data_IF_158200516341
#
_entry.id   IF_158200516341
#
_cell.length_a   1.000
_cell.length_b   1.000
_cell.length_c   1.000
_cell.angle_alpha   90.00
_cell.angle_beta   90.00
_cell.angle_gamma   90.00
#
_symmetry.space_group_name_H-M   'P 1'
#
loop_
_entity.id
_entity.type
_entity.pdbx_description
1 polymer ?
#
# COMPACT_ATOMS: atom_id res chain seq x y z
N UNK A 1 -1.60 13.22 11.67
CA UNK A 1 -0.80 12.18 10.63
C UNK A 1 -0.84 10.71 11.55
N UNK A 2 -1.57 9.88 9.91
CA UNK A 2 -1.98 8.62 10.51
C UNK A 2 -0.68 7.52 11.20
N UNK A 3 -0.34 7.23 12.24
CA UNK A 3 1.14 6.00 12.11
C UNK A 3 0.87 4.87 11.90
N UNK A 4 0.69 4.55 10.84
CA UNK A 4 0.81 2.82 10.57
C UNK A 4 1.68 2.10 11.17
N UNK A 5 3.29 2.72 11.08
CA UNK A 5 4.26 2.02 11.00
C UNK A 5 4.91 2.64 12.47
N UNK A 6 5.89 1.74 12.91
CA UNK A 6 7.02 2.58 13.81
C UNK A 6 8.26 3.34 13.33
N UNK A 7 8.26 2.57 12.05
CA UNK A 7 9.55 3.04 11.46
C UNK A 7 9.61 4.02 10.87
N UNK A 8 9.99 5.10 10.62
CA UNK A 8 9.21 6.51 10.33
C UNK A 8 9.50 6.21 8.41
N UNK A 9 10.68 5.92 7.92
CA UNK A 9 10.54 5.53 6.77
C UNK A 9 9.36 4.90 6.10
N UNK A 10 9.16 3.79 6.45
CA UNK A 10 8.22 2.68 6.35
C UNK A 10 6.86 3.56 6.33
N UNK A 11 6.56 4.69 7.33
CA UNK A 11 5.13 4.89 7.82
C UNK A 11 5.16 6.42 6.59
N UNK A 12 5.90 6.59 5.98
CA UNK A 12 5.77 8.19 5.26
C UNK A 12 5.75 7.29 3.81
N UNK A 13 6.13 6.09 3.76
CA UNK A 13 6.14 5.34 1.89
C UNK A 13 4.49 5.29 2.08
N UNK A 14 3.88 4.21 3.26
CA UNK A 14 2.60 4.31 3.21
C UNK A 14 1.91 5.13 3.13
N UNK A 15 2.54 6.18 3.85
CA UNK A 15 1.62 7.67 3.93
C UNK A 15 1.17 8.13 2.27
N UNK A 16 2.68 8.01 1.63
CA UNK A 16 2.74 8.57 0.20
C UNK A 16 1.68 7.61 -0.85
N UNK A 17 2.00 6.08 -0.68
CA UNK A 17 0.98 5.09 -1.05
C UNK A 17 -0.73 5.68 -1.21
N UNK A 18 -1.02 5.70 0.46
CA UNK A 18 -2.27 6.30 0.45
C UNK A 18 -3.16 7.46 -0.11
N UNK A 19 -1.95 8.63 -0.29
CA UNK A 19 -2.28 10.15 -1.16
C UNK A 19 -2.26 9.17 -2.38
N UNK A 20 -2.00 8.29 -3.43
CA UNK A 20 -2.06 7.56 -4.67
C UNK A 20 -3.39 6.78 -4.75
N UNK A 21 -3.79 6.75 -3.72
CA UNK A 21 -5.14 6.03 -3.88
C UNK A 21 -5.01 4.34 -2.85
N UNK A 22 -3.83 4.24 -2.47
CA UNK A 22 -4.01 2.79 -2.02
C UNK A 22 -5.01 2.87 -0.53
N UNK A 23 -5.34 1.65 -0.24
CA UNK A 23 -5.95 1.66 0.60
C UNK A 23 -5.68 0.72 1.81
N UNK A 24 -5.13 1.31 3.09
CA UNK A 24 -4.45 0.55 4.42
C UNK A 24 -5.42 0.35 4.96
N UNK A 25 -5.49 -1.05 5.25
CA UNK A 25 -5.97 -2.20 6.62
C UNK A 25 -5.12 -2.73 7.45
N UNK A 26 -5.54 -2.59 8.68
CA UNK A 26 -4.95 -3.91 9.60
C UNK A 26 -4.64 -4.92 9.27
N UNK A 27 -3.57 -5.61 9.43
CA UNK A 27 -2.96 -7.04 9.31
C UNK A 27 -2.95 -7.29 10.45
N UNK A 28 -2.91 -8.72 10.82
CA UNK A 28 -2.31 -9.53 11.57
C UNK A 28 -1.34 -8.81 12.59
N UNK A 29 -0.01 -8.78 11.89
CA UNK A 29 0.70 -8.15 12.46
C UNK A 29 1.85 -7.03 11.99
N UNK A 30 0.68 -6.26 11.34
CA UNK A 30 1.46 -5.01 10.58
C UNK A 30 -0.32 -4.42 10.17
N UNK A 31 0.25 -4.00 8.63
CA UNK A 31 -0.31 -3.25 8.08
C UNK A 31 -0.47 -3.79 6.42
N UNK A 32 -1.62 -3.81 6.01
CA UNK A 32 -1.73 -4.45 4.18
C UNK A 32 -2.45 -3.52 3.29
N UNK A 33 -1.47 -3.04 2.51
CA UNK A 33 -2.36 -2.23 1.49
C UNK A 33 -2.82 -2.77 0.24
N UNK A 34 -3.79 -2.80 0.07
CA UNK A 34 -4.89 -2.73 -0.98
C UNK A 34 -4.76 -1.80 -2.04
N UNK A 35 -3.87 -2.14 -3.66
CA UNK A 35 -4.10 -1.33 -4.53
C UNK A 35 -5.84 -1.65 -5.21
N UNK A 36 -6.10 -0.20 -5.73
CA UNK A 36 -7.75 0.26 -5.65
C UNK A 36 -7.75 -0.47 -7.09
N UNK A 37 -6.89 -1.14 -8.16
CA UNK A 37 -7.10 -1.13 -9.19
C UNK A 37 -7.96 -2.56 -9.24
N UNK A 38 -8.49 -3.16 -10.54
CA UNK A 38 -9.56 -3.72 -10.89
C UNK A 38 -8.90 -5.63 -10.58
N UNK A 39 -9.88 -5.97 -10.20
CA UNK A 39 -9.06 -7.39 -9.43
C UNK A 39 -8.25 -8.36 -10.04
N UNK A 40 -7.83 -8.17 -11.67
CA UNK A 40 -6.62 -8.84 -12.56
C UNK A 40 -5.53 -8.17 -12.40
N UNK A 41 -5.98 -6.90 -11.95
CA UNK A 41 -4.49 -5.93 -12.41
C UNK A 41 -4.47 -5.81 -10.01
N UNK A 42 -5.12 -6.31 -8.90
CA UNK A 42 -4.88 -5.65 -8.09
C UNK A 42 -3.80 -6.45 -7.16
N UNK A 43 -3.06 -5.47 -6.37
CA UNK A 43 -1.81 -5.97 -5.98
C UNK A 43 -2.46 -5.85 -4.06
N UNK A 44 -1.80 -6.79 -3.51
CA UNK A 44 -1.66 -6.45 -1.83
C UNK A 44 -0.52 -6.52 -1.43
N UNK A 45 -0.09 -6.01 -0.66
CA UNK A 45 1.13 -5.58 0.04
C UNK A 45 1.18 -5.65 1.74
N UNK A 46 1.34 -7.08 2.17
CA UNK A 46 1.08 -7.20 3.66
C UNK A 46 2.97 -6.54 3.97
N UNK A 47 3.05 -5.11 4.84
CA UNK A 47 3.96 -4.83 5.53
C UNK A 47 4.03 -5.58 7.14
N UNK A 48 4.76 -5.95 7.37
CA UNK A 48 5.27 -5.67 8.72
C UNK A 48 5.32 -5.05 9.69
N UNK A 49 4.17 -5.44 11.03
CA UNK A 49 5.01 -4.29 12.17
C UNK A 49 6.47 -4.21 12.92
N UNK A 50 6.92 -5.54 12.51
CA UNK A 50 8.49 -5.45 13.28
C UNK A 50 9.11 -6.56 12.21
N UNK A 51 9.32 -6.37 10.88
CA UNK A 51 10.47 -6.15 10.17
C UNK A 51 11.96 -6.66 10.58
N UNK A 52 12.18 -7.85 10.62
CA UNK A 52 13.74 -8.01 10.57
C UNK A 52 14.90 -7.02 10.28
N UNK A 53 14.30 -6.85 8.81
CA UNK A 53 15.25 -5.89 8.13
C UNK A 53 13.92 -4.51 7.62
N UNK A 54 13.87 -3.63 8.13
CA UNK A 54 13.31 -2.14 8.19
C UNK A 54 13.86 -2.26 6.42
N UNK A 55 14.82 -1.83 6.39
CA UNK A 55 15.58 -1.38 4.80
C UNK A 55 14.89 -1.69 3.60
N UNK A 56 15.33 -3.46 4.11
CA UNK A 56 14.68 -4.62 2.84
C UNK A 56 13.04 -4.38 2.91
N UNK A 57 12.60 -4.37 4.05
CA UNK A 57 10.98 -4.22 3.72
C UNK A 57 10.35 -2.95 2.99
N UNK A 58 11.35 -1.59 3.58
CA UNK A 58 10.94 -0.17 2.56
C UNK A 58 10.85 -0.64 0.67
N UNK A 59 12.11 -1.17 0.85
CA UNK A 59 12.45 -1.50 -0.76
C UNK A 59 11.74 -2.32 -1.29
N UNK A 60 11.08 -3.04 -0.60
CA UNK A 60 10.01 -3.84 -1.06
C UNK A 60 8.45 -3.53 -1.19
N UNK A 61 8.18 -2.76 -0.41
CA UNK A 61 6.97 -1.75 -0.53
C UNK A 61 7.24 -1.05 -1.66
N UNK A 62 8.21 0.08 -1.95
CA UNK A 62 8.36 0.34 -2.66
C UNK A 62 8.44 0.58 -4.51
N UNK A 63 8.83 -1.24 -4.40
CA UNK A 63 9.21 -1.68 -5.85
C UNK A 63 7.12 -2.25 -5.86
N UNK A 64 6.98 -2.51 -5.08
CA UNK A 64 5.07 -3.06 -4.99
C UNK A 64 4.23 -2.01 -5.15
N UNK A 65 4.36 -0.72 -4.41
CA UNK A 65 3.62 0.38 -4.71
C UNK A 65 4.21 1.12 -6.21
N UNK A 66 5.41 1.07 -6.70
CA UNK A 66 5.93 1.32 -8.24
C UNK A 66 4.97 0.20 -9.36
N UNK A 67 5.12 -0.99 -9.00
CA UNK A 67 4.39 -1.94 -10.22
C UNK A 67 3.14 -1.73 -10.05
N UNK A 68 2.61 -0.63 -10.04
CA UNK A 68 1.05 -0.78 -9.97
C UNK A 68 1.08 -0.17 -11.85
N UNK A 69 0.29 -1.54 -12.56
CA UNK A 69 0.70 -1.16 -14.11
C UNK A 69 -0.53 -0.16 -14.42
N UNK A 70 -1.10 0.42 -13.71
CA UNK A 70 -2.41 1.67 -14.13
C UNK A 70 -1.40 2.85 -13.97
N UNK A 71 -0.24 2.97 -13.06
CA UNK A 71 0.43 3.91 -12.71
C UNK A 71 -0.51 5.36 -12.17
N UNK A 72 -1.67 4.91 -11.31
CA UNK A 72 -2.13 5.68 -10.48
C UNK A 72 -3.27 6.99 -11.19
N UNK A 73 -2.39 7.55 -11.88
CA UNK A 73 -3.39 8.55 -13.04
C UNK A 73 -4.53 8.66 -13.39
N UNK A 74 -4.61 7.84 -13.70
CA UNK A 74 -6.05 7.30 -14.80
C UNK A 74 -7.13 6.85 -13.76
N UNK A 75 -6.91 6.25 -12.63
CA UNK A 75 -7.84 5.59 -11.77
C UNK A 75 -8.71 6.31 -11.16
N UNK A 76 -9.24 7.60 -11.52
CA UNK A 76 -10.26 8.22 -10.96
C UNK A 76 -11.43 8.10 -10.56
N UNK A 77 -11.91 7.38 -11.15
CA UNK A 77 -13.32 6.55 -11.41
C UNK A 77 -13.81 5.69 -9.55
N UNK A 78 -14.82 6.58 -9.50
CA UNK A 78 -15.41 5.30 -8.70
C UNK A 78 -16.10 4.14 -9.13
N UNK A 79 -15.43 3.31 -8.16
CA UNK A 79 -15.72 1.53 -8.07
C UNK A 79 -17.11 1.52 -8.39
N UNK A 80 -17.55 0.85 -9.28
CA UNK A 80 -18.91 0.12 -9.10
C UNK A 80 -19.43 -0.46 -7.97
N UNK A 81 -20.54 -0.29 -7.04
CA UNK A 81 -21.26 -1.17 -6.22
C UNK A 81 -21.24 -2.72 -7.27
N UNK A 82 -20.79 -3.41 -7.01
CA UNK A 82 -21.58 -4.38 -7.70
C UNK A 82 -22.38 -4.91 -6.71
N UNK A 83 -23.61 -5.63 -7.27
CA UNK A 83 -24.42 -6.19 -5.52
C UNK A 83 -24.31 -7.77 -5.71
#
# INVERSE_FOLDING_TARGET
>A
MAKYHKHKAINREIEEAVKTGWRVRPGGHGVVLDCPCPRHLSRRVSVSGTPANPDGELARLRQAVRHCPDRHELDKQPRPRNG
#
